data_IF_587283030426
#
_entry.id   IF_587283030426
#
_cell.length_a   1.000
_cell.length_b   1.000
_cell.length_c   1.000
_cell.angle_alpha   90.00
_cell.angle_beta   90.00
_cell.angle_gamma   90.00
#
_symmetry.space_group_name_H-M   'P 1'
#
loop_
_entity.id
_entity.type
_entity.pdbx_description
1 polymer ?
#
# COMPACT_ATOMS: atom_id res chain seq x y z
N UNK A 1 16.91 -32.36 31.04
CA UNK A 1 15.67 -32.79 30.70
C UNK A 1 14.53 -32.28 30.71
N UNK A 2 14.32 -30.89 31.43
CA UNK A 2 13.79 -29.73 30.69
C UNK A 2 13.82 -29.24 29.58
N UNK A 3 14.60 -29.09 28.90
CA UNK A 3 15.35 -28.35 27.18
C UNK A 3 14.90 -29.45 26.41
N UNK A 4 14.61 -31.17 26.06
CA UNK A 4 13.96 -31.72 25.49
C UNK A 4 12.45 -31.68 25.94
N UNK A 5 11.84 -31.52 26.57
CA UNK A 5 10.25 -31.48 26.49
C UNK A 5 9.72 -30.50 25.98
N UNK A 6 10.63 -29.05 25.46
CA UNK A 6 9.85 -28.12 24.91
C UNK A 6 10.64 -28.53 23.34
N UNK A 7 11.04 -29.13 22.47
CA UNK A 7 11.07 -29.93 21.22
C UNK A 7 9.85 -30.33 21.02
N UNK A 8 9.38 -31.00 22.00
CA UNK A 8 8.26 -31.93 21.57
C UNK A 8 6.49 -31.13 21.61
N UNK A 9 6.97 -30.41 22.60
CA UNK A 9 5.58 -28.95 22.45
C UNK A 9 5.56 -27.84 21.43
N UNK A 10 6.52 -28.23 20.83
CA UNK A 10 5.75 -27.07 19.35
C UNK A 10 5.88 -27.67 18.46
N UNK A 11 4.66 -28.14 18.29
CA UNK A 11 3.23 -27.97 17.50
C UNK A 11 2.67 -27.23 18.23
N UNK A 12 3.33 -25.36 18.09
CA UNK A 12 1.91 -24.65 18.41
C UNK A 12 1.41 -24.64 16.75
N UNK A 13 0.16 -24.76 17.37
CA UNK A 13 -0.78 -24.69 15.96
C UNK A 13 -0.22 -23.02 15.54
N UNK A 14 0.48 -22.78 14.63
CA UNK A 14 0.94 -21.12 13.85
C UNK A 14 -0.32 -21.13 13.24
N UNK A 15 -0.38 -19.90 13.90
CA UNK A 15 -2.20 -18.90 13.89
C UNK A 15 -1.30 -18.32 12.46
N UNK A 16 -2.61 -18.81 11.42
CA UNK A 16 -2.22 -17.87 10.15
C UNK A 16 -1.89 -16.46 10.19
N UNK A 17 -2.44 -15.44 11.52
CA UNK A 17 -2.25 -14.45 11.67
C UNK A 17 -0.12 -13.72 12.40
N UNK A 18 0.53 -15.22 12.52
CA UNK A 18 1.96 -14.96 13.52
C UNK A 18 2.47 -14.64 12.54
N UNK A 19 2.02 -14.62 11.11
CA UNK A 19 3.55 -13.68 9.78
C UNK A 19 3.08 -11.94 10.33
N UNK A 20 2.31 -11.65 10.78
CA UNK A 20 1.87 -10.19 11.35
C UNK A 20 2.69 -9.56 12.53
N UNK A 21 3.43 -10.80 13.15
CA UNK A 21 3.40 -10.69 14.58
C UNK A 21 4.79 -9.16 14.71
N UNK A 22 4.72 -8.38 15.01
CA UNK A 22 5.62 -7.13 14.86
C UNK A 22 6.77 -7.45 16.45
N UNK A 23 7.41 -7.70 15.94
CA UNK A 23 8.73 -7.91 16.77
C UNK A 23 9.92 -6.86 16.72
N UNK A 24 10.23 -6.12 18.02
CA UNK A 24 11.34 -5.60 17.94
C UNK A 24 13.05 -6.45 18.03
N UNK A 25 13.77 -5.54 17.08
CA UNK A 25 14.73 -6.49 16.59
C UNK A 25 16.19 -5.90 17.44
N UNK A 26 16.34 -4.41 17.53
CA UNK A 26 16.91 -3.59 18.09
C UNK A 26 16.51 -2.93 18.88
N UNK A 27 16.40 -2.44 20.00
CA UNK A 27 16.12 -1.65 21.15
C UNK A 27 17.31 -0.49 21.98
N UNK A 28 16.89 0.29 21.75
CA UNK A 28 18.32 1.33 22.76
C UNK A 28 17.10 2.70 24.17
N UNK A 29 17.31 2.01 24.85
CA UNK A 29 16.86 2.61 25.99
C UNK A 29 17.24 4.16 26.10
N UNK A 30 17.18 5.06 26.11
CA UNK A 30 17.37 6.16 26.47
C UNK A 30 16.53 6.99 27.45
N UNK A 31 17.22 7.17 28.77
CA UNK A 31 16.40 7.14 30.06
C UNK A 31 16.17 8.86 30.27
N UNK A 32 16.67 9.83 29.27
CA UNK A 32 16.48 10.85 29.50
C UNK A 32 15.59 11.71 29.52
N UNK A 33 14.00 11.41 28.84
CA UNK A 33 13.41 11.79 28.75
C UNK A 33 11.92 11.02 28.39
N UNK A 34 11.72 10.46 29.53
CA UNK A 34 10.13 9.54 30.28
C UNK A 34 10.36 8.15 29.98
N UNK A 35 11.70 7.55 29.52
CA UNK A 35 11.84 6.05 29.21
C UNK A 35 11.28 6.18 27.30
N UNK A 36 11.95 6.68 26.63
CA UNK A 36 12.09 6.94 25.09
C UNK A 36 12.73 5.77 24.49
N UNK A 37 11.94 4.51 24.35
CA UNK A 37 12.25 3.16 23.59
C UNK A 37 12.58 3.42 22.39
N UNK A 38 13.72 3.62 21.57
CA UNK A 38 14.04 3.82 20.47
C UNK A 38 14.15 1.68 19.83
N UNK A 39 12.79 1.71 19.75
CA UNK A 39 12.95 0.40 18.82
C UNK A 39 12.92 0.14 17.53
N UNK A 40 14.00 -0.23 16.56
CA UNK A 40 13.94 -1.06 15.25
C UNK A 40 12.64 -2.32 15.32
N UNK A 41 11.96 -1.98 15.09
CA UNK A 41 10.90 -3.33 14.90
C UNK A 41 11.02 -3.72 13.04
N UNK A 42 10.35 -4.91 13.04
CA UNK A 42 10.14 -5.65 11.80
C UNK A 42 9.51 -4.19 10.58
N UNK A 43 8.83 -3.87 11.03
CA UNK A 43 8.18 -2.83 10.10
C UNK A 43 9.39 -1.79 9.62
N UNK A 44 9.72 -1.24 10.82
CA UNK A 44 10.61 -0.54 10.81
C UNK A 44 11.99 -0.68 9.46
N UNK A 45 12.36 -2.08 9.70
CA UNK A 45 13.33 -2.74 8.84
C UNK A 45 13.16 -2.91 7.62
N UNK A 46 11.48 -3.55 7.35
CA UNK A 46 11.28 -3.41 5.90
C UNK A 46 11.28 -2.09 5.33
N UNK A 47 10.80 -1.02 5.63
CA UNK A 47 10.76 0.57 5.09
C UNK A 47 11.99 0.43 4.87
N UNK A 48 13.00 0.60 5.27
CA UNK A 48 14.26 0.73 5.12
C UNK A 48 14.91 -0.04 4.21
N UNK A 49 14.62 -1.08 3.98
CA UNK A 49 14.93 -2.24 3.00
C UNK A 49 14.13 -1.77 1.85
N UNK A 50 12.77 -1.24 1.37
CA UNK A 50 12.23 -0.51 0.86
C UNK A 50 12.64 0.39 0.66
N UNK A 51 13.08 1.76 0.57
CA UNK A 51 14.10 2.76 0.38
C UNK A 51 15.15 2.46 -0.23
N UNK A 52 15.67 1.52 0.81
CA UNK A 52 16.82 1.25 0.05
C UNK A 52 17.11 0.46 -1.49
N UNK A 53 16.00 -0.08 -1.46
CA UNK A 53 15.68 -0.54 -3.07
C UNK A 53 15.42 0.22 -4.07
N UNK A 54 14.64 1.10 -3.81
CA UNK A 54 14.12 2.35 -4.31
C UNK A 54 15.14 3.12 -5.06
N UNK A 55 16.20 3.49 -4.19
CA UNK A 55 17.45 4.53 -4.26
C UNK A 55 18.38 3.55 -5.48
N UNK A 56 18.20 2.09 -5.21
CA UNK A 56 19.33 1.23 -5.95
C UNK A 56 18.81 1.11 -7.14
N UNK A 57 17.32 1.21 -7.85
CA UNK A 57 16.61 0.81 -8.56
C UNK A 57 16.63 2.15 -9.19
N UNK A 58 16.57 3.75 -8.83
CA UNK A 58 16.93 5.02 -8.97
C UNK A 58 18.51 4.98 -9.57
N UNK A 59 19.06 4.42 -8.81
CA UNK A 59 20.87 4.13 -9.27
C UNK A 59 21.11 3.38 -10.59
N UNK A 60 20.56 2.68 -10.79
CA UNK A 60 20.72 1.62 -12.17
C UNK A 60 20.18 1.81 -13.14
N UNK A 61 19.22 2.84 -12.70
CA UNK A 61 18.40 3.66 -13.87
C UNK A 61 19.72 4.60 -14.64
N UNK A 62 20.43 5.52 -13.98
CA UNK A 62 21.12 6.47 -14.40
C UNK A 62 21.94 5.95 -15.53
N UNK A 63 22.18 4.57 -15.51
CA UNK A 63 23.09 3.57 -16.93
C UNK A 63 24.41 4.62 -17.12
N UNK A 64 25.04 5.15 -15.74
CA UNK A 64 26.47 6.07 -15.89
C UNK A 64 26.15 7.43 -16.94
N UNK A 65 25.08 8.03 -17.08
CA UNK A 65 24.30 9.51 -17.77
C UNK A 65 24.73 8.92 -19.26
N UNK A 66 24.82 7.69 -19.41
CA UNK A 66 24.62 7.47 -21.38
C UNK A 66 23.26 7.64 -21.72
N UNK A 67 23.07 8.18 -23.00
CA UNK A 67 22.56 8.69 -23.64
C UNK A 67 21.42 7.63 -24.19
N UNK A 68 22.00 6.52 -24.42
CA UNK A 68 20.92 5.20 -25.20
C UNK A 68 21.02 4.62 -23.42
N UNK A 69 19.48 4.37 -22.95
CA UNK A 69 19.14 3.58 -22.53
C UNK A 69 19.55 2.68 -22.14
N UNK A 70 19.48 1.61 -20.87
CA UNK A 70 19.74 0.07 -20.85
C UNK A 70 18.24 -0.29 -20.42
N UNK A 71 17.74 -1.42 -20.37
CA UNK A 71 16.72 -2.22 -20.16
C UNK A 71 16.22 -1.71 -18.39
N UNK A 72 17.01 -1.82 -17.66
CA UNK A 72 16.62 -0.75 -16.42
C UNK A 72 16.14 0.73 -16.59
N UNK A 73 16.78 1.59 -17.23
CA UNK A 73 16.42 2.81 -17.62
C UNK A 73 14.92 2.78 -18.26
N UNK A 74 14.99 1.66 -19.30
CA UNK A 74 13.63 1.93 -20.07
C UNK A 74 12.30 1.68 -19.27
N UNK A 75 12.57 0.87 -18.24
CA UNK A 75 11.56 0.31 -17.46
C UNK A 75 11.43 1.73 -16.08
N UNK A 76 11.97 2.03 -16.27
CA UNK A 76 11.85 3.20 -15.51
C UNK A 76 11.39 4.82 -15.88
N UNK A 77 11.66 4.82 -17.41
CA UNK A 77 10.77 5.75 -18.41
C UNK A 77 9.52 5.45 -18.43
N UNK A 78 9.42 4.11 -18.66
CA UNK A 78 7.72 3.52 -18.61
C UNK A 78 6.99 4.00 -17.37
N UNK A 79 7.48 3.56 -16.48
CA UNK A 79 7.02 3.93 -15.50
C UNK A 79 6.90 5.47 -15.41
N UNK A 80 7.91 5.87 -15.26
CA UNK A 80 7.86 7.73 -15.59
C UNK A 80 6.73 8.36 -16.59
N UNK A 81 6.95 8.05 -17.79
CA UNK A 81 5.95 7.90 -18.45
C UNK A 81 4.13 7.71 -18.28
N UNK A 82 4.37 6.24 -17.74
CA UNK A 82 2.74 6.13 -18.01
C UNK A 82 1.90 7.19 -15.95
N UNK A 83 2.48 6.86 -14.87
CA UNK A 83 2.37 8.16 -14.52
C UNK A 83 1.99 9.48 -14.62
N UNK A 84 3.05 10.23 -15.79
CA UNK A 84 2.69 11.55 -15.93
C UNK A 84 1.20 11.84 -16.54
N UNK A 85 1.45 10.97 -17.74
CA UNK A 85 0.38 10.50 -18.94
C UNK A 85 -0.96 10.28 -17.39
N UNK A 86 -1.36 9.80 -16.48
CA UNK A 86 -2.55 9.55 -15.40
C UNK A 86 -2.32 10.89 -14.65
N UNK A 87 -1.17 11.71 -14.16
CA UNK A 87 -1.09 13.01 -13.92
C UNK A 87 -2.25 14.21 -14.53
N UNK A 88 -1.77 13.89 -15.75
CA UNK A 88 -2.03 14.94 -16.98
C UNK A 88 -3.46 14.86 -16.95
N UNK A 89 -3.86 13.89 -17.51
CA UNK A 89 -4.97 12.93 -17.69
C UNK A 89 -6.15 13.46 -16.95
N UNK A 90 -6.09 13.19 -15.53
CA UNK A 90 -6.54 13.58 -14.32
C UNK A 90 -6.88 14.65 -13.70
N UNK A 91 -5.53 15.53 -13.61
CA UNK A 91 -5.93 16.69 -13.55
C UNK A 91 -6.11 18.16 -14.27
N UNK A 92 -4.69 18.33 -14.91
CA UNK A 92 -4.82 19.04 -16.13
C UNK A 92 -3.11 19.13 -16.41
N UNK A 93 -2.69 19.65 -18.18
CA UNK A 93 -1.36 19.56 -18.38
C UNK A 93 -0.43 20.74 -17.21
N UNK A 94 -1.14 21.89 -17.68
CA UNK A 94 -0.15 23.00 -16.77
C UNK A 94 -0.14 22.71 -15.32
N UNK A 95 -1.13 22.57 -14.29
CA UNK A 95 -1.43 22.36 -12.77
C UNK A 95 -0.30 21.19 -12.24
N UNK A 96 -0.77 19.63 -13.20
CA UNK A 96 -0.49 18.59 -12.98
C UNK A 96 1.09 18.00 -12.63
N UNK A 97 2.06 18.90 -13.69
CA UNK A 97 3.00 18.99 -13.70
C UNK A 97 3.95 19.12 -12.08
N UNK A 98 3.59 20.38 -11.57
CA UNK A 98 3.72 20.70 -10.58
C UNK A 98 3.95 19.82 -9.07
N UNK A 99 2.68 18.88 -9.05
CA UNK A 99 1.96 17.58 -8.09
C UNK A 99 3.08 16.83 -8.53
N UNK A 100 3.49 16.63 -9.79
CA UNK A 100 4.07 15.74 -10.50
C UNK A 100 4.99 14.37 -9.72
N UNK A 101 6.20 14.94 -9.14
CA UNK A 101 7.25 14.38 -8.16
C UNK A 101 6.59 13.49 -6.86
N UNK A 102 5.63 14.48 -6.31
CA UNK A 102 5.08 13.77 -5.20
C UNK A 102 4.17 12.49 -5.43
N UNK A 103 3.54 12.80 -6.42
CA UNK A 103 2.44 11.71 -7.56
C UNK A 103 2.99 10.32 -7.46
N UNK A 104 4.65 10.76 -8.31
CA UNK A 104 5.61 9.56 -8.79
C UNK A 104 5.93 8.99 -7.20
N UNK A 105 6.68 9.42 -6.02
CA UNK A 105 7.06 9.43 -5.35
C UNK A 105 6.09 8.36 -4.18
N UNK A 106 4.74 8.69 -4.12
CA UNK A 106 3.80 7.81 -3.75
C UNK A 106 3.48 6.49 -4.64
N UNK A 107 3.54 6.70 -5.67
CA UNK A 107 3.52 5.33 -6.21
C UNK A 107 4.30 4.17 -6.63
N UNK A 108 5.66 5.01 -6.47
CA UNK A 108 6.91 4.15 -6.37
C UNK A 108 6.83 3.51 -4.92
N UNK A 109 6.66 4.17 -3.67
CA UNK A 109 6.93 3.79 -2.86
C UNK A 109 5.84 2.49 -2.19
N UNK A 110 4.39 3.02 -2.94
CA UNK A 110 2.84 2.11 -2.47
C UNK A 110 3.43 0.28 -3.18
N UNK A 111 4.10 0.66 -4.51
CA UNK A 111 3.91 -0.50 -5.57
C UNK A 111 5.32 -1.13 -4.69
N UNK A 112 6.68 -0.91 -4.28
CA UNK A 112 7.53 -0.82 -4.24
C UNK A 112 7.70 -2.37 -2.79
N UNK A 113 7.03 -1.73 -2.02
CA UNK A 113 6.37 -2.08 -0.36
C UNK A 113 5.41 -2.84 -0.92
N UNK A 114 4.37 -3.14 -1.40
CA UNK A 114 3.52 -3.96 -1.68
C UNK A 114 4.26 -5.31 -2.99
N UNK A 115 5.25 -5.10 -3.36
CA UNK A 115 5.80 -6.08 -4.33
C UNK A 115 7.02 -7.03 -3.00
N UNK A 116 7.38 -6.01 -2.42
CA UNK A 116 8.61 -6.34 -0.95
C UNK A 116 7.47 -7.58 -0.08
N UNK A 117 6.17 -7.32 -0.05
CA UNK A 117 5.16 -7.97 0.68
C UNK A 117 5.00 -9.38 0.21
N UNK A 118 4.93 -9.09 -1.06
CA UNK A 118 4.30 -10.35 -1.34
C UNK A 118 5.81 -11.33 -1.23
N UNK A 119 6.67 -11.37 -1.07
CA UNK A 119 8.05 -12.21 -1.35
C UNK A 119 7.76 -13.17 -0.20
N UNK A 120 7.65 -14.70 -0.31
CA UNK A 120 7.72 -15.47 0.68
C UNK A 120 8.90 -15.54 1.62
N UNK A 121 8.74 -15.51 3.15
CA UNK A 121 8.93 -14.92 4.24
C UNK A 121 9.64 -13.49 4.32
N UNK A 122 9.19 -12.68 3.90
CA UNK A 122 9.23 -11.32 3.62
C UNK A 122 7.97 -10.69 4.92
N UNK A 123 7.91 -9.72 5.05
CA UNK A 123 6.90 -9.25 6.25
C UNK A 123 6.17 -7.69 4.99
N UNK A 124 5.26 -8.35 5.03
CA UNK A 124 4.25 -6.91 4.33
C UNK A 124 4.20 -5.62 5.16
N UNK A 125 4.99 -4.96 5.29
CA UNK A 125 4.87 -3.77 6.15
C UNK A 125 3.74 -3.23 5.57
N UNK A 126 2.80 -3.12 4.52
CA UNK A 126 1.65 -2.80 4.22
C UNK A 126 0.42 -3.07 4.59
N UNK A 127 0.63 -4.35 5.05
CA UNK A 127 -0.78 -5.23 5.49
C UNK A 127 -1.33 -4.19 6.81
N UNK A 128 -0.16 -3.96 7.84
CA UNK A 128 -0.59 -2.79 8.85
C UNK A 128 -1.59 -1.75 8.68
N UNK A 129 -2.91 -1.59 9.00
CA UNK A 129 -3.72 -0.69 8.64
C UNK A 129 -3.95 0.50 9.01
N UNK A 130 -3.34 0.45 10.48
CA UNK A 130 -2.75 1.94 11.28
C UNK A 130 -1.66 2.81 10.22
N UNK A 131 -0.69 1.81 9.05
CA UNK A 131 0.02 2.65 8.33
C UNK A 131 -0.60 2.93 6.85
N UNK A 132 -1.40 2.06 6.24
CA UNK A 132 -1.60 2.65 5.20
C UNK A 132 -3.03 3.32 5.44
N UNK A 133 -3.67 3.52 6.45
CA UNK A 133 -4.46 4.94 6.57
C UNK A 133 -4.29 5.78 6.81
N UNK A 134 -3.12 5.84 8.01
CA UNK A 134 -2.27 7.11 7.94
C UNK A 134 -1.57 7.64 6.91
N UNK A 135 -1.20 6.79 5.72
CA UNK A 135 -0.84 7.16 4.64
C UNK A 135 -1.96 7.94 3.54
N UNK A 136 -3.15 7.67 3.63
CA UNK A 136 -4.13 8.01 3.23
C UNK A 136 -4.88 9.04 3.60
N UNK A 137 -4.71 9.30 5.01
CA UNK A 137 -5.49 10.34 5.62
C UNK A 137 -4.09 11.67 5.46
N UNK A 138 -3.35 11.22 5.73
CA UNK A 138 -1.92 12.22 5.47
C UNK A 138 -2.41 13.48 3.99
N UNK A 139 -2.59 12.18 2.79
CA UNK A 139 -2.74 12.51 1.35
C UNK A 139 -4.08 13.34 1.49
N UNK A 140 -5.48 12.82 1.87
CA UNK A 140 -6.83 13.58 1.68
C UNK A 140 -6.76 15.14 2.75
N UNK A 141 -6.01 15.14 3.55
CA UNK A 141 -5.52 16.05 4.34
C UNK A 141 -4.85 17.67 3.71
N UNK A 142 -3.52 16.69 3.30
CA UNK A 142 -3.15 17.49 2.67
C UNK A 142 -3.77 18.39 0.90
N UNK A 143 -4.25 17.42 0.15
CA UNK A 143 -5.47 17.88 -0.36
C UNK A 143 -6.30 19.54 0.08
N UNK A 144 -6.95 18.81 1.13
CA UNK A 144 -8.09 19.91 1.56
C UNK A 144 -7.47 21.03 1.75
N UNK A 145 -6.27 20.72 2.93
CA UNK A 145 -5.05 21.88 3.18
C UNK A 145 -4.87 22.73 1.58
N UNK A 146 -4.68 22.40 0.72
CA UNK A 146 -4.23 22.85 -0.58
C UNK A 146 -5.55 23.44 -0.80
N UNK A 147 -6.79 23.35 -1.27
CA UNK A 147 -8.04 23.49 -1.48
C UNK A 147 -8.22 24.86 -0.53
N UNK A 148 -8.29 24.84 0.73
CA UNK A 148 -8.38 25.43 1.83
C UNK A 148 -7.73 26.97 1.16
N UNK A 149 -6.16 26.52 1.36
CA UNK A 149 -5.44 27.68 0.85
C UNK A 149 -5.85 28.17 -0.45
N UNK A 150 -5.86 28.05 -1.30
CA UNK A 150 -6.09 28.28 -2.50
C UNK A 150 -7.79 29.01 -2.83
N UNK A 151 -8.58 28.65 -2.20
CA UNK A 151 -10.35 29.35 -2.20
C UNK A 151 -10.97 29.34 -0.91
N UNK A 152 -10.00 29.40 -0.27
CA UNK A 152 -10.71 30.11 1.41
C UNK A 152 -11.73 29.21 1.47
N UNK A 153 -12.63 30.23 1.94
CA UNK A 153 -14.13 29.48 2.45
C UNK A 153 -14.95 29.38 0.88
N UNK A 154 -14.52 29.42 0.01
CA UNK A 154 -15.54 29.10 -1.17
C UNK A 154 -14.80 27.41 -1.05
N UNK A 155 -13.99 27.26 -0.74
CA UNK A 155 -14.04 25.74 -0.53
C UNK A 155 -15.22 24.62 -0.28
N UNK A 156 -15.87 25.23 0.75
CA UNK A 156 -17.06 24.75 1.00
C UNK A 156 -18.49 24.37 -0.11
N UNK A 157 -18.36 25.23 -1.25
CA UNK A 157 -19.01 25.00 -2.45
C UNK A 157 -18.34 23.46 -3.06
N UNK A 158 -18.02 22.59 -2.88
CA UNK A 158 -17.57 21.41 -3.31
C UNK A 158 -18.44 20.70 -2.73
N UNK A 159 -19.28 20.96 -1.36
CA UNK A 159 -20.26 20.01 -0.63
C UNK A 159 -21.10 20.75 -1.34
N UNK A 160 -21.71 21.24 -2.00
CA UNK A 160 -22.59 21.94 -2.74
C UNK A 160 -23.26 21.50 -4.12
N UNK A 161 -23.75 20.54 -4.98
CA UNK A 161 -23.85 20.38 -6.08
C UNK A 161 -24.72 21.34 -6.75
N UNK A 162 -24.58 21.71 -8.05
CA UNK A 162 -25.02 22.30 -8.66
C UNK A 162 -26.30 22.31 -9.09
N UNK A 163 -27.38 23.28 -8.88
CA UNK A 163 -28.85 22.76 -9.24
C UNK A 163 -30.00 22.81 -8.64
N UNK A 164 -29.71 22.43 -6.92
CA UNK A 164 -30.62 21.19 -6.76
C UNK A 164 -31.59 22.06 -5.93
N UNK A 165 -33.27 22.07 -5.51
CA UNK A 165 -33.66 23.10 -4.77
C UNK A 165 -33.32 22.96 -3.22
N UNK A 166 -33.63 24.23 -2.58
CA UNK A 166 -33.02 24.71 -1.82
C UNK A 166 -33.23 24.26 -0.33
N UNK A 167 -34.29 23.02 -0.14
CA UNK A 167 -34.91 22.43 0.65
C UNK A 167 -34.33 21.21 0.92
N UNK A 168 -33.61 20.51 0.13
CA UNK A 168 -32.72 19.50 -0.01
C UNK A 168 -31.20 19.26 0.12
N UNK A 169 -30.62 21.00 -0.15
CA UNK A 169 -29.53 21.06 0.39
C UNK A 169 -28.67 20.64 1.62
N UNK A 170 -29.73 21.12 2.74
CA UNK A 170 -28.69 20.59 3.98
C UNK A 170 -28.87 19.18 4.30
N UNK A 171 -29.59 18.41 3.98
CA UNK A 171 -29.67 16.95 3.70
C UNK A 171 -28.10 16.21 2.90
N UNK A 172 -27.88 17.13 1.90
CA UNK A 172 -27.34 16.50 0.74
C UNK A 172 -25.48 17.08 1.50
N UNK A 173 -25.48 18.18 1.74
CA UNK A 173 -24.13 18.99 2.60
C UNK A 173 -23.64 17.69 3.39
N UNK A 174 -24.49 17.02 4.10
CA UNK A 174 -24.14 16.05 5.61
C UNK A 174 -23.83 14.89 4.66
N UNK A 175 -24.56 14.52 4.08
CA UNK A 175 -23.96 13.24 2.87
C UNK A 175 -22.51 13.23 1.99
N UNK A 176 -22.69 14.57 1.46
CA UNK A 176 -21.27 14.64 0.71
C UNK A 176 -20.12 15.11 1.65
N UNK A 177 -20.36 15.57 2.89
CA UNK A 177 -19.21 15.34 4.18
C UNK A 177 -18.79 14.25 4.54
N UNK A 178 -19.69 13.44 4.59
CA UNK A 178 -19.38 12.06 4.92
C UNK A 178 -19.19 11.10 3.88
N UNK A 179 -19.37 11.36 2.45
CA UNK A 179 -18.94 10.91 1.92
C UNK A 179 -17.66 11.05 1.25
N UNK A 180 -17.27 12.59 1.80
CA UNK A 180 -15.62 12.78 1.68
C UNK A 180 -14.45 12.12 2.62
N UNK A 181 -15.53 12.12 3.98
CA UNK A 181 -14.73 11.52 5.04
C UNK A 181 -14.14 10.12 4.95
N UNK A 182 -15.16 9.29 4.29
CA UNK A 182 -15.12 7.66 4.08
C UNK A 182 -14.12 7.38 2.58
N UNK A 183 -14.22 8.56 2.05
CA UNK A 183 -12.69 8.38 1.33
C UNK A 183 -11.98 8.44 1.68
N UNK A 184 -11.22 8.98 2.37
CA UNK A 184 -10.20 9.08 2.96
C UNK A 184 -9.75 7.69 3.70
N UNK A 185 -10.85 7.22 4.46
CA UNK A 185 -10.18 5.92 5.30
C UNK A 185 -10.49 4.34 4.16
N UNK A 186 -11.49 4.28 3.46
CA UNK A 186 -11.28 3.83 1.99
C UNK A 186 -10.23 3.52 1.38
N UNK A 187 -9.52 4.50 1.19
CA UNK A 187 -8.46 4.50 0.26
C UNK A 187 -6.79 3.45 0.84
N UNK A 188 -7.09 4.04 2.14
CA UNK A 188 -6.58 3.06 3.31
C UNK A 188 -6.72 1.67 3.18
N UNK A 189 -7.59 1.74 3.43
CA UNK A 189 -8.07 0.53 3.80
C UNK A 189 -7.97 -0.82 2.96
N UNK A 190 -8.08 -0.15 1.59
CA UNK A 190 -8.50 -0.95 0.10
C UNK A 190 -7.18 -1.91 -0.13
N UNK A 191 -5.67 -0.49 0.20
CA UNK A 191 -4.70 -1.28 0.42
C UNK A 191 -3.91 -2.20 1.47
N UNK A 192 -4.48 -1.57 2.29
CA UNK A 192 -4.00 -2.42 3.69
C UNK A 192 -4.78 -4.09 3.24
N UNK A 193 -6.57 -3.82 3.56
CA UNK A 193 -7.00 -5.30 3.43
C UNK A 193 -6.53 -6.25 2.08
N UNK A 194 -6.22 -5.70 1.00
CA UNK A 194 -5.75 -6.72 -0.61
C UNK A 194 -4.58 -7.28 0.25
N UNK A 195 -3.40 -6.39 0.54
CA UNK A 195 -2.22 -7.16 0.65
C UNK A 195 -2.87 -8.36 2.29
N UNK A 196 -3.49 -7.65 3.18
CA UNK A 196 -3.72 -8.93 4.20
C UNK A 196 -4.54 -9.88 4.20
N UNK A 197 -5.34 -10.00 3.25
CA UNK A 197 -6.38 -10.76 2.83
C UNK A 197 -5.83 -11.93 1.81
N UNK A 198 -5.34 -11.87 0.93
CA UNK A 198 -4.15 -12.27 0.16
C UNK A 198 -3.19 -12.96 0.88
N UNK A 199 -2.14 -12.68 1.61
CA UNK A 199 -1.40 -12.98 2.54
C UNK A 199 -2.17 -14.40 3.65
N UNK A 200 -3.36 -13.82 4.08
CA UNK A 200 -3.77 -14.50 5.06
C UNK A 200 -4.59 -16.19 3.85
N UNK A 201 -5.15 -15.39 3.05
CA UNK A 201 -6.07 -16.53 1.96
C UNK A 201 -4.89 -17.51 1.43
N UNK A 202 -3.02 -17.07 1.14
CA UNK A 202 -2.33 -17.99 0.93
C UNK A 202 -1.70 -18.91 1.78
N UNK A 203 -2.02 -18.08 3.03
CA UNK A 203 -0.97 -19.31 4.11
C UNK A 203 -2.08 -20.67 4.49
N UNK A 204 -3.67 -20.15 4.61
CA UNK A 204 -4.66 -20.79 4.31
C UNK A 204 -4.46 -22.35 3.44
N UNK A 205 -4.69 -21.67 2.31
CA UNK A 205 -4.78 -22.74 1.56
C UNK A 205 -3.39 -23.38 1.69
N UNK A 206 -1.84 -22.68 1.79
CA UNK A 206 -1.01 -23.32 1.59
C UNK A 206 -1.02 -25.02 2.86
N UNK A 207 -1.67 -23.94 4.01
CA UNK A 207 -1.58 -25.17 5.16
C UNK A 207 -2.33 -26.22 4.88
N UNK A 208 -3.28 -26.07 3.96
CA UNK A 208 -4.39 -27.18 4.02
C UNK A 208 -3.60 -28.30 2.79
N UNK A 209 -2.86 -27.78 2.24
CA UNK A 209 -2.50 -28.45 0.99
C UNK A 209 -1.16 -29.23 1.51
N UNK A 210 -0.80 -28.63 2.55
CA UNK A 210 0.44 -29.25 2.78
C UNK A 210 -0.19 -30.53 3.87
N UNK A 211 -1.11 -30.19 4.27
CA UNK A 211 -1.91 -31.33 5.36
C UNK A 211 -2.23 -32.26 3.91
N UNK A 212 -3.03 -32.00 3.49
CA UNK A 212 -3.58 -33.23 1.64
C UNK A 212 -2.00 -33.90 1.56
N UNK A 213 -1.18 -33.43 1.01
CA UNK A 213 0.11 -33.69 0.52
C UNK A 213 0.70 -34.68 2.04
N UNK A 214 0.64 -34.59 2.75
CA UNK A 214 1.36 -35.30 4.05
C UNK A 214 0.57 -36.70 4.04
N UNK A 215 -0.06 -37.06 3.83
CA UNK A 215 -1.64 -38.53 4.26
C UNK A 215 -0.84 -39.49 3.50
N UNK A 216 -0.27 -39.39 2.28
CA UNK A 216 0.10 -40.81 1.56
C UNK A 216 0.46 -40.19 -0.04
N UNK A 217 0.88 -41.34 -0.41
CA UNK A 217 1.16 -41.11 -2.38
C UNK A 217 0.43 -40.69 -3.09
N UNK A 218 -1.33 -41.16 -2.47
CA UNK A 218 -2.05 -40.73 -3.26
C UNK A 218 -2.98 -39.73 -3.37
N UNK A 219 -2.87 -39.05 -1.71
CA UNK A 219 -3.01 -38.15 -1.53
C UNK A 219 -2.06 -36.39 -1.97
N UNK A 220 -0.94 -37.09 -2.03
CA UNK A 220 0.19 -36.13 -2.65
C UNK A 220 -0.04 -35.71 -4.46
N UNK A 221 -0.44 -36.70 -4.87
CA UNK A 221 -0.92 -36.46 -6.53
C UNK A 221 -2.20 -35.77 -6.44
N UNK A 222 -3.24 -35.72 -5.29
CA UNK A 222 -4.78 -35.17 -5.24
C UNK A 222 -4.34 -34.02 -5.20
N UNK A 223 -3.45 -33.45 -4.29
CA UNK A 223 -2.49 -32.35 -3.47
C UNK A 223 -1.84 -31.43 -4.56
N UNK A 224 -1.62 -31.59 -6.46
CA UNK A 224 -0.98 -31.00 -6.96
C UNK A 224 -2.37 -30.08 -7.30
N UNK A 225 -3.62 -30.24 -7.30
CA UNK A 225 -4.46 -29.41 -7.50
C UNK A 225 -4.53 -27.80 -7.13
N UNK A 226 -4.58 -28.38 -5.51
CA UNK A 226 -4.87 -27.17 -4.73
C UNK A 226 -3.25 -26.43 -4.59
N UNK A 227 -2.25 -26.93 -5.00
CA UNK A 227 -0.92 -26.57 -5.31
C UNK A 227 -0.96 -25.36 -6.48
N UNK A 228 -1.53 -25.94 -7.41
CA UNK A 228 -1.58 -25.33 -8.64
C UNK A 228 -2.88 -23.93 -8.38
N UNK A 229 -3.54 -24.03 -7.72
CA UNK A 229 -4.73 -23.21 -7.44
C UNK A 229 -3.98 -21.68 -6.40
N UNK A 230 -3.06 -22.10 -5.19
CA UNK A 230 -2.18 -21.63 -4.74
C UNK A 230 -1.07 -20.51 -5.82
N UNK A 231 -0.34 -21.22 -7.15
CA UNK A 231 0.26 -20.72 -7.95
C UNK A 231 -0.40 -19.78 -8.39
N UNK A 232 -1.83 -19.96 -9.16
CA UNK A 232 -2.35 -18.97 -9.75
C UNK A 232 -2.85 -17.98 -8.82
N UNK A 233 -3.40 -18.07 -7.68
CA UNK A 233 -3.56 -16.82 -6.51
C UNK A 233 -2.15 -16.36 -6.72
N UNK A 234 -1.32 -17.02 -6.42
CA UNK A 234 -0.07 -15.71 -6.05
C UNK A 234 0.05 -14.80 -7.52
N UNK A 235 0.38 -15.30 -8.09
CA UNK A 235 0.17 -14.51 -9.54
C UNK A 235 -1.23 -13.87 -9.60
N UNK A 236 -1.67 -13.46 -9.26
CA UNK A 236 -2.97 -12.91 -9.61
C UNK A 236 -2.64 -11.61 -8.13
N UNK A 237 -2.22 -12.17 -7.43
CA UNK A 237 -1.85 -10.88 -6.03
C UNK A 237 -0.66 -10.09 -6.57
N UNK A 238 0.09 -10.43 -7.58
CA UNK A 238 0.98 -9.99 -8.03
C UNK A 238 0.71 -8.74 -8.69
N UNK A 239 -0.63 -8.97 -9.81
CA UNK A 239 -1.25 -7.61 -10.45
C UNK A 239 -2.26 -7.08 -9.42
N UNK A 240 -2.59 -7.22 -8.84
CA UNK A 240 -3.46 -6.83 -7.51
C UNK A 240 -2.81 -5.50 -6.72
N UNK A 241 -1.70 -6.14 -6.23
CA UNK A 241 -0.65 -5.16 -5.85
C UNK A 241 -0.19 -4.26 -6.51
N UNK A 242 0.22 -4.22 -7.87
CA UNK A 242 0.41 -3.04 -8.56
C UNK A 242 -1.05 -2.47 -9.29
N UNK A 243 -2.18 -2.69 -9.57
CA UNK A 243 -3.25 -2.13 -9.82
C UNK A 243 -3.79 -1.63 -8.41
N UNK A 244 -3.46 -1.82 -7.40
CA UNK A 244 -3.40 -1.00 -6.24
C UNK A 244 -3.01 0.25 -5.35
N UNK A 245 -1.62 0.07 -5.99
CA UNK A 245 -0.76 1.34 -6.25
C UNK A 245 -1.31 2.38 -7.00
N UNK A 246 -1.47 1.91 -8.40
CA UNK A 246 -2.08 2.65 -9.74
C UNK A 246 -3.69 3.66 -9.19
N UNK A 247 -4.19 2.57 -8.44
CA UNK A 247 -5.89 3.51 -8.02
C UNK A 247 -5.77 3.84 -7.18
N UNK A 248 -4.33 3.59 -6.09
CA UNK A 248 -4.15 4.80 -4.96
C UNK A 248 -3.66 6.17 -5.54
N UNK A 249 -2.79 6.57 -6.74
CA UNK A 249 -2.32 7.71 -7.32
C UNK A 249 -3.58 8.24 -8.07
N UNK A 250 -4.70 7.50 -8.64
CA UNK A 250 -5.27 7.93 -9.35
C UNK A 250 -6.48 8.73 -8.45
N UNK A 251 -6.61 8.41 -7.38
CA UNK A 251 -7.70 8.75 -6.67
C UNK A 251 -7.29 9.80 -5.98
N UNK A 252 -5.45 10.10 -5.52
CA UNK A 252 -4.84 11.14 -5.25
C UNK A 252 -4.67 12.36 -6.32
N UNK A 253 -4.80 11.97 -7.49
CA UNK A 253 -5.11 13.07 -8.50
C UNK A 253 -6.60 13.96 -8.76
N UNK A 254 -6.93 12.51 -8.21
CA UNK A 254 -9.07 13.59 -8.38
C UNK A 254 -9.00 14.59 -6.96
N UNK A 255 -8.60 14.18 -5.91
CA UNK A 255 -8.38 14.89 -4.55
C UNK A 255 -8.10 16.11 -5.07
N UNK A 256 -6.78 16.19 -5.31
CA UNK A 256 -6.07 17.09 -5.86
C UNK A 256 -6.79 18.19 -6.83
N UNK A 257 -7.30 17.26 -8.07
CA UNK A 257 -8.12 18.24 -8.69
C UNK A 257 -8.85 18.80 -8.25
N UNK A 258 -9.96 18.39 -7.14
CA UNK A 258 -11.54 18.69 -6.57
C UNK A 258 -11.12 19.97 -5.98
N UNK A 259 -10.01 20.00 -5.05
CA UNK A 259 -8.94 21.24 -4.65
C UNK A 259 -8.73 22.20 -5.51
N UNK A 260 -8.33 22.06 -6.85
CA UNK A 260 -7.62 22.86 -7.30
C UNK A 260 -8.50 23.51 -8.09
N UNK A 261 -9.89 23.00 -8.90
CA UNK A 261 -10.92 23.49 -9.77
C UNK A 261 -12.58 22.99 -9.18
N UNK A 262 -12.53 24.57 -8.53
CA UNK A 262 -14.16 24.11 -7.85
C UNK A 262 -14.97 24.04 -8.81
N UNK A 263 -15.96 23.17 -8.90
CA UNK A 263 -16.64 23.07 -9.91
C UNK A 263 -17.68 24.19 -9.50
#
# INVERSE_FOLDING_TARGET
MKSMNTFFNNIQIFSPLDQFEIRNLLSIDLPVLGNLQFSLTNIGLYLIISTIFIILLGLLSTNYNKLVGDNWSISQEALNATILNTVVGQINPKEGQKFFPFIYTLFIFILINNLIGLVPYSFASTSHMILTISLSTVVVLGATILGLAKHGLKFFSLFVPAGIPLALLPMLVIIEFISYSVRCISLGLRLGANITTGHLLLHILSSFTYIIMSQGVLFFVAGLIPLSFIVAFTGLEFAVAAIQALVFVILTCNYIKDGLDLH
#
